data_IF_632778030570
#
_entry.id   IF_632778030570
#
_cell.length_a   1.000
_cell.length_b   1.000
_cell.length_c   1.000
_cell.angle_alpha   90.00
_cell.angle_beta   90.00
_cell.angle_gamma   90.00
#
_symmetry.space_group_name_H-M   'P 1'
#
loop_
_entity.id
_entity.type
_entity.pdbx_description
1 polymer ?
#
# COMPACT_ATOMS: atom_id res chain seq x y z
N UNK A 1 -0.05 10.48 -17.32
CA UNK A 1 0.09 8.94 -17.16
C UNK A 1 -1.03 8.14 -16.82
N UNK A 2 -0.88 7.09 -17.78
CA UNK A 2 -2.09 6.39 -18.01
C UNK A 2 -1.62 5.57 -16.81
N UNK A 3 -2.69 4.97 -16.55
CA UNK A 3 -3.21 3.55 -15.15
C UNK A 3 -2.10 2.54 -15.74
N UNK A 4 -2.14 2.31 -16.77
CA UNK A 4 -1.25 0.93 -17.63
C UNK A 4 0.37 1.15 -17.67
N UNK A 5 0.48 2.86 -17.76
CA UNK A 5 2.00 3.20 -17.58
C UNK A 5 2.27 3.63 -16.01
N UNK A 6 1.64 3.69 -15.25
CA UNK A 6 1.53 3.80 -13.33
C UNK A 6 2.22 2.30 -13.07
N UNK A 7 1.43 1.20 -13.61
CA UNK A 7 1.65 0.23 -12.99
C UNK A 7 2.83 -0.22 -13.26
N UNK A 8 3.53 -0.20 -14.76
CA UNK A 8 4.58 -0.55 -15.08
C UNK A 8 5.84 0.31 -14.33
N UNK A 9 5.16 1.04 -13.83
CA UNK A 9 6.48 2.24 -13.56
C UNK A 9 6.66 2.02 -11.93
N UNK A 10 5.12 1.91 -11.03
CA UNK A 10 5.28 1.03 -10.46
C UNK A 10 5.82 0.04 -9.88
N UNK A 11 5.97 -1.05 -10.72
CA UNK A 11 6.61 -2.48 -10.40
C UNK A 11 8.04 -2.17 -10.56
N UNK A 12 8.38 -1.51 -11.48
CA UNK A 12 9.65 -1.16 -11.79
C UNK A 12 10.53 -0.30 -10.53
N UNK A 13 9.40 0.64 -9.84
CA UNK A 13 10.48 1.00 -8.60
C UNK A 13 10.64 0.17 -7.83
N UNK A 14 9.49 -0.93 -7.43
CA UNK A 14 10.07 -1.41 -6.55
C UNK A 14 10.88 -2.76 -6.57
N UNK A 15 10.67 -3.29 -7.75
CA UNK A 15 11.94 -4.19 -8.68
C UNK A 15 13.98 -3.23 -8.53
N UNK A 16 13.67 -2.41 -8.68
CA UNK A 16 14.95 -1.97 -8.53
C UNK A 16 15.38 -1.39 -7.23
N UNK A 17 14.13 -0.79 -6.29
CA UNK A 17 14.61 -0.85 -4.92
C UNK A 17 14.99 -2.24 -4.17
N UNK A 18 14.24 -3.34 -4.79
CA UNK A 18 14.67 -4.48 -4.12
C UNK A 18 16.26 -5.19 -4.58
N UNK A 19 16.58 -4.84 -5.97
CA UNK A 19 17.56 -5.40 -6.47
C UNK A 19 18.84 -4.35 -5.81
N UNK A 20 18.52 -3.25 -5.50
CA UNK A 20 19.62 -2.31 -5.40
C UNK A 20 19.99 -2.77 -3.66
N UNK A 21 19.03 -2.84 -2.71
CA UNK A 21 19.01 -2.40 -1.59
C UNK A 21 19.36 -4.09 -0.76
N UNK A 22 18.92 -4.76 -1.60
CA UNK A 22 18.59 -6.26 -0.89
C UNK A 22 19.67 -6.66 -1.95
N UNK A 23 20.21 -6.71 -3.07
CA UNK A 23 20.80 -7.55 -3.89
C UNK A 23 19.83 -8.78 -4.23
N UNK A 24 18.67 -8.46 -4.40
CA UNK A 24 17.72 -9.80 -4.87
C UNK A 24 17.75 -9.79 -6.09
N UNK A 25 17.11 -11.05 -6.62
CA UNK A 25 17.18 -11.78 -8.22
C UNK A 25 15.59 -11.39 -8.41
N UNK A 26 14.78 -10.71 -8.44
CA UNK A 26 13.87 -10.63 -8.87
C UNK A 26 13.40 -10.04 -10.19
N UNK A 27 12.52 -10.76 -11.10
CA UNK A 27 11.62 -10.12 -12.18
C UNK A 27 11.21 -9.26 -12.21
N UNK A 28 10.18 -8.97 -12.92
CA UNK A 28 9.14 -7.75 -12.70
C UNK A 28 8.00 -8.90 -12.55
N UNK A 29 7.64 -10.34 -13.00
CA UNK A 29 6.52 -11.02 -12.56
C UNK A 29 6.44 -11.70 -11.16
N UNK A 30 7.49 -11.28 -10.30
CA UNK A 30 7.47 -11.74 -8.90
C UNK A 30 7.10 -10.31 -8.49
N UNK A 31 6.25 -8.90 -8.68
CA UNK A 31 6.27 -8.27 -8.18
C UNK A 31 4.34 -8.19 -8.56
N UNK A 32 3.95 -8.06 -7.56
CA UNK A 32 2.40 -8.13 -7.92
C UNK A 32 1.41 -6.81 -7.57
N UNK A 33 0.26 -6.33 -8.12
CA UNK A 33 -0.13 -5.28 -7.92
C UNK A 33 -1.62 -5.49 -7.17
N UNK A 34 -1.27 -5.38 -5.46
CA UNK A 34 -2.77 -5.86 -5.13
C UNK A 34 -3.79 -4.76 -4.74
N UNK A 35 -3.37 -3.41 -4.56
CA UNK A 35 -4.44 -3.00 -4.41
C UNK A 35 -4.25 -1.37 -5.64
N UNK A 36 -5.16 -0.78 -6.12
CA UNK A 36 -4.66 0.85 -7.04
C UNK A 36 -5.64 1.80 -6.97
N UNK A 37 -5.78 2.46 -6.88
CA UNK A 37 -6.41 3.95 -6.85
C UNK A 37 -5.99 4.89 -7.58
N UNK A 38 -7.15 5.86 -8.24
CA UNK A 38 -7.25 6.97 -9.69
C UNK A 38 -7.77 7.81 -8.88
N UNK A 39 -7.24 9.24 -8.36
CA UNK A 39 -7.97 9.95 -8.48
C UNK A 39 -7.89 11.76 -8.32
N UNK A 40 -8.14 12.11 -9.63
CA UNK A 40 -8.20 13.09 -10.17
C UNK A 40 -6.61 13.10 -10.13
N UNK A 41 -5.94 12.75 -11.19
CA UNK A 41 -4.79 12.57 -11.75
C UNK A 41 -3.81 11.55 -11.23
N UNK A 42 -4.02 11.96 -9.54
CA UNK A 42 -2.68 10.65 -8.67
C UNK A 42 -3.07 9.26 -8.57
N UNK A 43 -2.14 8.75 -8.26
CA UNK A 43 -2.22 7.63 -8.52
C UNK A 43 -1.88 6.78 -7.17
N UNK A 44 -2.33 5.93 -6.39
CA UNK A 44 -2.00 4.97 -5.87
C UNK A 44 -1.57 3.55 -5.44
N UNK A 45 -0.58 2.58 -5.62
CA UNK A 45 -0.96 1.22 -5.79
C UNK A 45 -0.16 1.20 -4.16
N UNK A 46 -0.51 -0.35 -4.18
CA UNK A 46 0.16 -1.35 -3.47
C UNK A 46 0.35 -2.91 -3.88
N UNK A 47 2.25 -2.58 -3.78
CA UNK A 47 2.52 -4.12 -4.11
C UNK A 47 2.96 -4.97 -3.55
N UNK A 48 3.04 -6.11 -3.60
CA UNK A 48 3.82 -7.09 -2.85
C UNK A 48 5.19 -7.57 -4.03
N UNK A 49 6.12 -8.13 -3.24
CA UNK A 49 7.27 -9.43 -3.93
C UNK A 49 6.45 -10.65 -3.57
N UNK A 50 6.78 -11.58 -4.66
CA UNK A 50 6.95 -13.46 -3.76
C UNK A 50 7.67 -13.66 -2.77
N UNK A 51 8.77 -12.76 -2.38
CA UNK A 51 9.35 -13.36 -1.07
C UNK A 51 9.03 -13.66 0.13
N UNK A 52 7.79 -13.55 0.30
CA UNK A 52 7.16 -13.78 1.57
C UNK A 52 8.26 -13.02 3.14
N UNK A 53 8.75 -12.25 2.47
CA UNK A 53 9.88 -11.00 3.73
C UNK A 53 9.03 -10.38 4.35
N UNK A 54 7.49 -9.86 4.33
CA UNK A 54 7.00 -9.36 5.55
C UNK A 54 7.01 -7.67 4.54
N UNK A 55 7.98 -7.82 3.61
CA UNK A 55 7.61 -6.16 3.26
C UNK A 55 6.08 -5.72 2.19
N UNK A 56 6.07 -4.74 2.15
CA UNK A 56 4.65 -4.25 1.40
C UNK A 56 5.23 -2.96 1.01
N UNK A 57 4.73 -2.69 -0.11
CA UNK A 57 5.47 -1.59 -1.07
C UNK A 57 4.32 -0.33 -1.18
N UNK A 58 4.41 0.41 -1.40
CA UNK A 58 3.27 1.52 -1.36
C UNK A 58 3.59 2.42 -2.27
N UNK A 59 3.54 2.70 -3.54
CA UNK A 59 3.97 3.47 -4.69
C UNK A 59 2.28 4.89 -5.23
N UNK A 60 3.47 6.20 -5.12
CA UNK A 60 2.38 7.09 -4.67
C UNK A 60 2.62 8.39 -6.11
N UNK A 61 2.04 8.08 -7.20
CA UNK A 61 2.13 9.14 -8.02
C UNK A 61 1.55 10.62 -7.40
N UNK A 62 1.83 11.74 -7.88
CA UNK A 62 1.39 13.25 -7.81
C UNK A 62 1.46 13.73 -9.02
N UNK A 63 -0.30 13.77 -9.92
CA UNK A 63 0.16 14.44 -10.90
C UNK A 63 0.59 16.02 -11.33
N UNK A 64 0.37 16.81 -10.34
CA UNK A 64 0.74 18.08 -10.44
C UNK A 64 1.56 18.35 -10.20
N UNK A 65 2.94 17.25 -9.60
CA UNK A 65 4.36 17.69 -9.51
C UNK A 65 5.02 16.72 -10.78
N UNK A 66 4.12 15.84 -11.08
CA UNK A 66 4.84 14.74 -11.94
C UNK A 66 5.96 13.99 -11.48
N UNK A 67 5.59 13.60 -9.98
CA UNK A 67 6.38 13.01 -9.10
C UNK A 67 6.06 11.56 -8.57
N UNK A 68 6.62 10.59 -8.48
CA UNK A 68 6.19 9.22 -7.64
C UNK A 68 7.56 8.84 -6.87
N UNK A 69 6.80 8.54 -5.15
CA UNK A 69 7.03 7.97 -4.61
C UNK A 69 7.14 6.72 -4.11
N UNK A 70 8.49 6.06 -3.45
CA UNK A 70 8.17 4.98 -3.37
C UNK A 70 8.29 4.73 -1.77
N UNK A 71 7.28 3.70 -0.72
CA UNK A 71 7.33 3.71 0.44
C UNK A 71 7.35 2.44 1.03
N UNK A 72 8.25 1.86 1.74
CA UNK A 72 8.69 0.60 1.99
C UNK A 72 8.08 -0.15 3.21
N UNK A 73 7.49 -0.37 3.92
CA UNK A 73 6.72 -1.21 4.91
C UNK A 73 6.77 -2.54 5.52
N UNK A 74 7.20 -2.58 6.25
CA UNK A 74 7.54 -4.07 7.57
C UNK A 74 6.48 -4.43 8.33
N UNK A 75 6.28 -5.92 7.89
CA UNK A 75 5.09 -6.13 9.11
C UNK A 75 5.55 -6.34 10.32
N UNK A 76 5.38 -5.74 11.17
CA UNK A 76 5.38 -5.62 12.97
C UNK A 76 4.92 -6.56 13.82
N UNK A 77 3.73 -7.42 13.09
CA UNK A 77 3.06 -8.02 14.11
C UNK A 77 2.27 -8.95 13.26
N UNK A 78 1.45 -10.18 14.01
CA UNK A 78 0.94 -11.08 13.03
C UNK A 78 0.16 -11.83 14.27
N UNK A 79 -0.89 -11.40 14.57
CA UNK A 79 -1.77 -11.94 15.47
C UNK A 79 -3.24 -12.69 15.11
N UNK A 80 -3.70 -13.62 15.83
CA UNK A 80 -4.81 -14.54 15.52
C UNK A 80 -5.83 -13.79 15.75
N UNK A 81 -6.68 -12.97 15.21
CA UNK A 81 -8.05 -12.17 16.06
C UNK A 81 -9.39 -13.43 16.11
N UNK A 82 -9.79 -13.87 16.97
CA UNK A 82 -10.41 -14.99 17.42
C UNK A 82 -11.74 -14.39 18.10
N UNK A 83 -12.16 -13.65 18.42
CA UNK A 83 -13.43 -13.10 19.10
C UNK A 83 -13.78 -12.21 18.11
N UNK A 84 -13.63 -11.99 16.64
CA UNK A 84 -14.13 -11.14 15.03
C UNK A 84 -15.68 -11.72 15.08
N UNK A 85 -15.75 -12.21 15.33
CA UNK A 85 -17.36 -12.71 14.83
C UNK A 85 -18.29 -12.44 16.05
N UNK A 86 -17.84 -12.33 17.03
CA UNK A 86 -18.64 -11.88 18.44
C UNK A 86 -18.54 -10.42 18.32
N UNK A 87 -17.68 -9.98 17.71
CA UNK A 87 -17.80 -8.39 17.66
C UNK A 87 -18.13 -7.69 16.79
N UNK A 88 -18.85 -8.63 15.77
CA UNK A 88 -19.49 -7.91 14.65
C UNK A 88 -20.99 -7.94 14.61
N UNK A 89 -21.50 -9.15 15.83
CA UNK A 89 -23.00 -9.86 16.62
C UNK A 89 -22.75 -8.83 17.26
N UNK A 90 -22.46 -7.87 18.28
CA UNK A 90 -22.69 -7.33 19.36
C UNK A 90 -23.10 -5.79 19.24
N UNK A 91 -22.24 -5.55 18.07
CA UNK A 91 -23.08 -3.88 18.16
C UNK A 91 -22.98 -3.62 16.18
N UNK A 92 -24.44 -2.41 16.91
CA UNK A 92 -24.31 -2.02 15.00
C UNK A 92 -22.99 -1.33 15.18
N UNK A 93 -22.51 -1.53 13.37
CA UNK A 93 -21.33 -0.32 13.00
C UNK A 93 -21.97 0.94 13.37
N UNK A 94 -21.31 1.59 13.97
CA UNK A 94 -21.56 3.13 14.64
C UNK A 94 -20.89 3.86 13.30
N UNK A 95 -21.30 4.68 12.46
CA UNK A 95 -20.51 5.79 11.77
C UNK A 95 -19.52 6.53 12.70
N UNK A 96 -18.18 6.37 12.50
CA UNK A 96 -17.02 7.63 13.42
C UNK A 96 -17.57 8.71 13.18
N UNK A 97 -17.61 9.47 14.52
CA UNK A 97 -17.55 10.93 14.46
C UNK A 97 -16.48 11.62 13.51
N UNK A 98 -17.27 13.26 13.00
CA UNK A 98 -16.00 13.54 12.17
C UNK A 98 -14.57 14.11 12.99
N UNK A 99 -14.77 14.18 13.84
CA UNK A 99 -13.86 14.49 15.21
C UNK A 99 -12.40 12.94 14.81
N UNK A 100 -13.57 11.97 15.50
CA UNK A 100 -12.50 10.38 14.98
C UNK A 100 -11.91 10.48 13.86
N UNK A 101 -12.61 10.91 12.95
CA UNK A 101 -11.96 10.27 11.11
C UNK A 101 -10.98 11.35 10.88
N UNK A 102 -10.83 12.48 11.25
CA UNK A 102 -9.85 13.45 11.64
C UNK A 102 -8.73 12.94 11.93
N UNK A 103 -8.73 12.44 13.32
CA UNK A 103 -7.55 11.64 13.88
C UNK A 103 -7.28 10.80 13.20
N UNK A 104 -7.78 9.89 13.00
CA UNK A 104 -7.70 8.67 12.12
C UNK A 104 -6.91 8.92 10.96
N UNK A 105 -7.14 10.05 10.09
CA UNK A 105 -6.57 10.40 8.74
C UNK A 105 -5.36 11.30 9.10
N UNK A 106 -5.16 12.24 10.01
CA UNK A 106 -3.64 12.65 11.06
C UNK A 106 -3.02 11.78 11.24
N UNK A 107 -3.44 10.66 11.82
CA UNK A 107 -2.50 9.74 12.21
C UNK A 107 -1.53 8.69 11.34
N UNK A 108 -2.43 8.72 10.12
CA UNK A 108 -2.17 8.44 9.17
C UNK A 108 -0.87 8.47 8.07
N UNK A 109 -1.03 10.11 8.22
CA UNK A 109 -0.45 10.76 7.16
C UNK A 109 0.49 10.96 7.92
N UNK A 110 0.62 11.47 9.09
CA UNK A 110 2.40 11.55 9.59
C UNK A 110 3.12 10.75 9.48
#
# INVERSE_FOLDING_TARGET
MTSYEFEVAAKNAVLRYCVKRYRERFSISDISLVWFAHVLGNKKAILIDNARNGRIYEVTYNAEKDEMYLDVYFKMANEVVRDYKASVQKEEPTVPSDTEILNYVAETII
#
